data_IF_112114111880
#
_entry.id   IF_112114111880
#
_cell.length_a   1.000
_cell.length_b   1.000
_cell.length_c   1.000
_cell.angle_alpha   90.00
_cell.angle_beta   90.00
_cell.angle_gamma   90.00
#
_symmetry.space_group_name_H-M   'P 1'
#
loop_
_entity.id
_entity.type
_entity.pdbx_description
1 polymer ?
#
# COMPACT_ATOMS: atom_id res chain seq x y z
N UNK A 1 -34.29 -56.17 -2.29
CA UNK A 1 -33.07 -55.84 -0.93
C UNK A 1 -32.29 -54.99 -1.91
N UNK A 2 -32.59 -53.79 -1.55
CA UNK A 2 -31.81 -52.71 -2.72
C UNK A 2 -30.75 -51.89 -1.23
N UNK A 3 -30.10 -52.37 -0.93
CA UNK A 3 -28.71 -51.47 -0.40
C UNK A 3 -28.58 -50.08 -0.42
N UNK A 4 -29.04 -48.77 0.29
CA UNK A 4 -28.70 -47.83 0.11
C UNK A 4 -27.09 -47.32 -0.02
N UNK A 5 -26.59 -46.92 -1.19
CA UNK A 5 -25.00 -46.21 -0.87
C UNK A 5 -24.53 -45.60 -0.12
N UNK A 6 -23.32 -45.57 0.62
CA UNK A 6 -23.65 -44.01 1.56
C UNK A 6 -23.03 -42.96 1.02
N UNK A 7 -23.91 -41.85 1.45
CA UNK A 7 -23.73 -40.32 0.57
C UNK A 7 -22.04 -39.82 0.81
N UNK A 8 -21.62 -39.44 -0.06
CA UNK A 8 -20.28 -38.91 0.38
C UNK A 8 -20.38 -37.45 1.39
N UNK A 9 -19.62 -37.23 2.48
CA UNK A 9 -19.51 -36.00 3.27
C UNK A 9 -19.54 -34.97 2.52
N UNK A 10 -20.31 -34.28 1.99
CA UNK A 10 -20.03 -32.67 1.79
C UNK A 10 -19.61 -31.52 2.59
N UNK A 11 -18.41 -31.76 2.59
CA UNK A 11 -17.05 -31.18 3.59
C UNK A 11 -17.41 -29.10 3.35
N UNK A 12 -18.42 -28.62 3.08
CA UNK A 12 -18.23 -27.27 3.34
C UNK A 12 -17.88 -26.80 5.04
N UNK A 13 -16.77 -27.30 5.40
CA UNK A 13 -16.01 -26.64 6.71
C UNK A 13 -16.12 -24.89 6.47
N UNK A 14 -17.11 -24.09 6.71
CA UNK A 14 -17.41 -22.83 7.58
C UNK A 14 -16.18 -22.73 8.38
N UNK A 15 -15.16 -22.01 8.03
CA UNK A 15 -13.63 -21.52 8.87
C UNK A 15 -14.42 -21.03 10.28
N UNK A 16 -14.06 -20.90 11.49
CA UNK A 16 -14.29 -20.89 12.73
C UNK A 16 -14.43 -18.97 12.26
N UNK A 17 -14.89 -18.35 13.44
CA UNK A 17 -14.47 -16.59 13.33
C UNK A 17 -13.02 -16.25 13.80
N UNK A 18 -12.50 -17.48 14.25
CA UNK A 18 -11.22 -17.20 15.10
C UNK A 18 -10.17 -17.71 13.55
N UNK A 19 -9.91 -18.37 12.93
CA UNK A 19 -9.48 -19.17 11.97
C UNK A 19 -9.54 -17.95 11.16
N UNK A 20 -10.77 -17.12 10.86
CA UNK A 20 -11.13 -16.37 9.46
C UNK A 20 -10.53 -15.16 10.04
N UNK A 21 -10.53 -14.85 10.95
CA UNK A 21 -9.72 -13.33 11.74
C UNK A 21 -8.27 -13.60 11.11
N UNK A 22 -7.56 -14.62 12.11
CA UNK A 22 -6.07 -15.24 11.37
C UNK A 22 -5.44 -14.78 10.38
N UNK A 23 -6.71 -15.60 9.38
CA UNK A 23 -6.53 -15.87 7.93
C UNK A 23 -5.93 -13.94 7.35
N UNK A 24 -6.76 -13.23 8.10
CA UNK A 24 -6.98 -12.03 7.28
C UNK A 24 -5.81 -11.16 7.72
N UNK A 25 -5.62 -11.32 9.34
CA UNK A 25 -4.23 -10.77 9.96
C UNK A 25 -3.05 -11.25 9.06
N UNK A 26 -2.75 -12.41 8.89
CA UNK A 26 -2.17 -13.49 8.10
C UNK A 26 -1.48 -13.00 6.86
N UNK A 27 -2.81 -12.58 6.40
CA UNK A 27 -2.41 -12.13 4.60
C UNK A 27 -2.14 -10.41 4.65
N UNK A 28 -2.37 -10.10 5.73
CA UNK A 28 -2.32 -8.39 5.70
C UNK A 28 -0.60 -8.32 6.05
N UNK A 29 -0.07 -8.93 7.07
CA UNK A 29 1.44 -9.09 7.29
C UNK A 29 2.09 -9.76 5.96
N UNK A 30 1.84 -10.42 5.44
CA UNK A 30 2.56 -11.20 4.07
C UNK A 30 2.43 -10.25 2.92
N UNK A 31 1.21 -9.29 3.06
CA UNK A 31 1.33 -8.43 1.45
C UNK A 31 2.10 -7.74 1.53
N UNK A 32 2.65 -6.97 2.51
CA UNK A 32 3.20 -5.47 2.88
C UNK A 32 4.89 -5.90 2.22
N UNK A 33 5.65 -7.14 2.68
CA UNK A 33 6.71 -7.08 2.54
C UNK A 33 6.91 -7.98 0.62
N UNK A 34 5.99 -8.46 0.14
CA UNK A 34 5.55 -9.12 -1.23
C UNK A 34 5.24 -8.18 -2.08
N UNK A 35 4.71 -7.17 -1.34
CA UNK A 35 4.28 -5.74 -2.55
C UNK A 35 6.24 -5.43 -2.65
N UNK A 36 7.21 -5.24 -1.88
CA UNK A 36 8.05 -4.73 -1.55
C UNK A 36 9.18 -5.45 -2.46
N UNK A 37 8.89 -7.07 -2.53
CA UNK A 37 9.95 -7.77 -3.29
C UNK A 37 9.49 -7.46 -4.73
N UNK A 38 8.50 -7.43 -4.78
CA UNK A 38 7.74 -7.47 -6.57
C UNK A 38 8.17 -6.02 -7.05
N UNK A 39 7.81 -5.41 -6.43
CA UNK A 39 7.78 -3.49 -7.05
C UNK A 39 9.83 -3.41 -7.58
N UNK A 40 10.58 -3.92 -6.03
CA UNK A 40 12.15 -3.24 -6.55
C UNK A 40 12.68 -4.55 -7.39
N UNK A 41 11.85 -5.80 -7.76
CA UNK A 41 12.52 -6.59 -8.19
C UNK A 41 12.02 -6.34 -10.07
N UNK A 42 10.54 -5.36 -10.05
CA UNK A 42 10.51 -5.08 -11.13
C UNK A 42 11.53 -3.59 -11.88
N UNK A 43 11.46 -2.37 -10.60
CA UNK A 43 12.72 -1.69 -10.86
C UNK A 43 13.83 -2.51 -11.74
N UNK A 44 13.93 -3.30 -10.51
CA UNK A 44 15.80 -3.75 -11.35
C UNK A 44 15.56 -3.76 -12.62
N UNK A 45 14.20 -4.55 -13.29
CA UNK A 45 14.25 -5.23 -14.50
C UNK A 45 13.90 -4.01 -15.50
N UNK A 46 13.38 -3.43 -14.46
CA UNK A 46 13.20 -1.86 -15.90
C UNK A 46 14.07 -1.22 -15.92
N UNK A 47 15.14 -0.95 -15.06
CA UNK A 47 17.00 -0.49 -15.09
C UNK A 47 17.41 -0.26 -15.78
N UNK A 48 18.64 -0.04 -16.33
CA UNK A 48 19.67 -0.37 -17.32
C UNK A 48 20.58 -0.93 -16.13
N UNK A 49 21.44 -2.14 -16.27
CA UNK A 49 22.39 -2.56 -15.46
C UNK A 49 23.54 -1.96 -15.04
N UNK A 50 23.76 -0.67 -15.03
CA UNK A 50 24.52 -0.18 -14.56
C UNK A 50 24.12 1.33 -14.08
N UNK A 51 22.68 1.17 -13.30
CA UNK A 51 22.28 2.09 -12.46
C UNK A 51 23.02 2.07 -10.92
N UNK A 52 23.38 3.09 -10.49
CA UNK A 52 24.18 3.10 -9.18
C UNK A 52 23.10 2.59 -7.87
N UNK A 53 21.70 2.77 -8.27
CA UNK A 53 20.64 2.65 -7.48
C UNK A 53 20.38 0.89 -7.32
N UNK A 54 21.08 0.22 -7.81
CA UNK A 54 20.40 -1.46 -8.45
C UNK A 54 21.08 -2.22 -6.84
N UNK A 55 22.11 -1.71 -6.15
CA UNK A 55 22.35 -2.47 -5.12
C UNK A 55 21.67 -2.20 -3.61
N UNK A 56 20.97 -0.63 -4.08
CA UNK A 56 20.09 -0.19 -2.73
C UNK A 56 18.45 -1.32 -2.65
N UNK A 57 17.75 -1.67 -4.18
CA UNK A 57 16.96 -1.64 -4.74
C UNK A 57 17.03 -3.37 -4.62
N UNK A 58 18.07 -4.29 -4.65
CA UNK A 58 18.76 -5.52 -3.95
C UNK A 58 18.41 -5.50 -2.83
N UNK A 59 18.90 -4.44 -2.01
CA UNK A 59 18.92 -4.86 -0.52
C UNK A 59 17.19 -4.51 0.04
N UNK A 60 16.84 -3.89 -0.37
CA UNK A 60 15.50 -3.53 0.42
C UNK A 60 14.48 -4.75 -0.09
N UNK A 61 14.82 -5.65 -1.64
CA UNK A 61 13.96 -7.07 -2.13
C UNK A 61 14.69 -8.21 -0.46
N UNK A 62 16.09 -8.51 -0.60
CA UNK A 62 16.65 -8.90 1.09
C UNK A 62 15.92 -8.67 2.11
N UNK A 63 15.67 -7.32 2.32
CA UNK A 63 15.03 -7.58 3.53
C UNK A 63 13.46 -7.61 3.70
N UNK A 64 12.53 -7.04 2.45
CA UNK A 64 11.48 -7.51 2.45
C UNK A 64 11.58 -9.11 2.52
N UNK A 65 11.95 -9.99 2.10
CA UNK A 65 12.15 -11.25 2.32
C UNK A 65 12.51 -12.10 3.47
N UNK A 66 13.67 -11.90 4.53
CA UNK A 66 13.79 -11.79 5.60
C UNK A 66 12.75 -11.41 6.67
N UNK A 67 12.00 -10.33 6.35
CA UNK A 67 10.86 -9.85 7.15
C UNK A 67 9.46 -10.90 6.82
N UNK A 68 9.42 -11.33 5.48
CA UNK A 68 8.38 -12.04 5.02
C UNK A 68 8.60 -13.44 5.94
N UNK A 69 10.15 -14.16 5.72
CA UNK A 69 10.31 -15.28 6.31
C UNK A 69 10.11 -14.73 7.89
N UNK A 70 10.41 -13.78 8.32
CA UNK A 70 10.29 -13.84 10.18
C UNK A 70 8.72 -13.53 10.31
N UNK A 71 7.91 -13.04 9.65
CA UNK A 71 6.59 -13.12 9.61
C UNK A 71 5.75 -15.30 10.31
N UNK A 72 6.73 -15.50 8.84
CA UNK A 72 6.05 -17.68 8.52
C UNK A 72 6.54 -17.84 9.82
N UNK A 73 7.82 -17.49 10.27
CA UNK A 73 8.09 -18.36 11.50
C UNK A 73 7.56 -17.94 12.97
N UNK A 74 6.87 -16.25 12.80
CA UNK A 74 6.38 -16.15 14.25
C UNK A 74 5.15 -17.10 13.97
N UNK A 75 4.33 -16.96 13.07
CA UNK A 75 3.20 -17.40 12.74
C UNK A 75 2.89 -19.63 12.92
N UNK A 76 4.05 -19.36 12.55
CA UNK A 76 4.59 -21.01 12.77
C UNK A 76 4.94 -21.62 14.20
N UNK A 77 5.47 -20.41 14.91
CA UNK A 77 5.38 -21.09 16.17
C UNK A 77 7.25 -20.76 16.81
N UNK A 78 7.88 -20.66 15.77
CA UNK A 78 9.56 -20.16 16.22
C UNK A 78 10.00 -18.30 16.22
N UNK A 79 10.13 -18.19 17.36
CA UNK A 79 10.16 -16.93 17.59
C UNK A 79 11.09 -16.20 17.35
N UNK A 80 11.09 -14.43 16.84
CA UNK A 80 12.24 -14.05 16.19
C UNK A 80 11.35 -11.85 16.00
N UNK A 81 12.14 -11.48 17.08
CA UNK A 81 11.87 -9.77 17.47
C UNK A 81 12.29 -9.36 16.16
N UNK A 82 11.75 -8.52 15.34
CA UNK A 82 12.37 -7.33 14.54
C UNK A 82 11.88 -6.14 15.11
N UNK A 83 12.98 -4.93 15.26
CA UNK A 83 12.20 -3.93 15.52
C UNK A 83 12.69 -2.67 14.32
N UNK A 84 11.60 -2.13 14.08
CA UNK A 84 11.93 -0.89 13.20
C UNK A 84 12.12 0.50 14.02
N UNK A 85 13.63 1.07 13.45
CA UNK A 85 14.00 2.37 13.76
C UNK A 85 13.57 3.20 12.75
N UNK A 86 12.84 4.42 13.63
CA UNK A 86 12.18 5.62 13.19
C UNK A 86 13.00 6.45 12.92
N UNK A 87 13.06 7.10 11.29
CA UNK A 87 13.82 8.25 11.29
C UNK A 87 12.46 9.35 10.57
N UNK A 88 12.56 10.42 11.61
CA UNK A 88 12.31 11.38 11.13
C UNK A 88 12.62 12.14 10.16
N UNK A 89 11.97 13.22 9.16
CA UNK A 89 12.37 14.06 8.07
C UNK A 89 11.69 15.55 8.14
N UNK A 90 12.02 16.51 8.69
CA UNK A 90 11.43 18.01 8.83
C UNK A 90 11.24 18.56 7.44
N UNK A 91 9.97 18.71 7.68
CA UNK A 91 8.90 19.82 6.76
C UNK A 91 9.80 21.36 6.14
N UNK A 92 10.31 21.33 4.97
CA UNK A 92 10.87 22.61 4.61
C UNK A 92 9.64 23.05 3.44
N UNK A 93 9.29 24.06 2.88
CA UNK A 93 8.16 24.37 2.37
C UNK A 93 8.81 24.20 0.36
N UNK A 94 8.16 23.00 0.26
CA UNK A 94 8.01 22.68 -0.77
C UNK A 94 6.93 22.49 -1.86
N UNK A 95 6.95 22.61 -2.85
CA UNK A 95 5.75 22.19 -4.03
C UNK A 95 5.21 20.74 -4.24
N UNK A 96 4.29 20.57 -3.74
CA UNK A 96 3.95 19.36 -3.70
C UNK A 96 2.97 18.60 -4.89
N UNK A 97 3.66 17.87 -5.96
CA UNK A 97 2.48 17.74 -6.83
C UNK A 97 2.38 16.32 -6.41
N UNK A 98 2.57 15.48 -6.01
CA UNK A 98 2.21 14.15 -5.16
C UNK A 98 2.27 13.83 -3.66
N UNK A 99 1.78 14.04 -3.10
CA UNK A 99 1.10 14.01 -1.46
C UNK A 99 1.00 12.21 -1.37
N UNK A 100 1.86 11.55 -0.81
CA UNK A 100 1.40 9.92 -0.20
C UNK A 100 1.77 9.80 0.95
N UNK A 101 0.50 9.57 1.57
CA UNK A 101 0.44 8.85 3.41
C UNK A 101 -0.22 7.48 3.38
N UNK A 102 1.16 7.09 4.00
CA UNK A 102 1.17 5.86 3.76
C UNK A 102 2.40 5.49 5.33
N UNK A 103 2.16 4.79 6.29
CA UNK A 103 2.90 4.55 7.30
C UNK A 103 4.35 3.34 6.84
N UNK A 104 3.90 2.75 6.57
CA UNK A 104 5.34 1.86 6.15
C UNK A 104 6.30 2.54 5.29
N UNK A 105 7.67 2.52 5.69
CA UNK A 105 8.50 3.74 5.08
C UNK A 105 9.19 2.83 3.72
N UNK A 106 9.11 1.08 3.99
CA UNK A 106 9.04 0.47 2.44
C UNK A 106 8.97 0.70 1.46
N UNK A 107 7.19 0.59 2.11
CA UNK A 107 6.17 0.86 0.59
C UNK A 107 6.58 2.29 0.63
N UNK A 108 6.77 3.40 0.70
CA UNK A 108 7.00 4.36 0.61
C UNK A 108 8.12 5.01 -0.44
N UNK A 109 9.25 4.37 -0.11
CA UNK A 109 10.92 4.42 -0.62
C UNK A 109 10.11 3.44 -1.98
N UNK A 110 9.49 2.19 -2.60
CA UNK A 110 9.44 1.85 -3.43
C UNK A 110 8.47 2.52 -4.40
N UNK A 111 7.41 3.54 -3.68
CA UNK A 111 6.75 4.54 -4.68
C UNK A 111 7.65 6.11 -5.41
N UNK A 112 8.57 6.61 -4.38
CA UNK A 112 9.69 7.11 -4.48
C UNK A 112 9.81 6.69 -5.72
N UNK A 113 10.59 5.60 -5.45
CA UNK A 113 11.60 4.71 -6.52
C UNK A 113 10.85 4.66 -8.37
N UNK A 114 9.96 4.68 -8.32
CA UNK A 114 9.08 3.81 -9.31
C UNK A 114 8.84 6.02 -9.66
N UNK A 115 8.87 6.84 -8.91
CA UNK A 115 8.54 8.35 -9.11
C UNK A 115 9.73 8.95 -9.96
N UNK A 116 10.58 8.50 -9.88
CA UNK A 116 12.03 8.93 -10.43
C UNK A 116 12.00 8.54 -11.79
N UNK A 117 10.87 7.98 -12.40
CA UNK A 117 10.91 7.91 -13.64
C UNK A 117 10.12 9.10 -14.29
N UNK A 118 9.08 10.22 -13.22
CA UNK A 118 8.75 11.55 -13.34
C UNK A 118 9.29 12.21 -12.83
N UNK A 119 10.67 12.91 -12.95
CA UNK A 119 11.41 13.59 -12.27
C UNK A 119 10.80 15.16 -11.76
N UNK A 120 9.89 15.26 -12.83
CA UNK A 120 9.64 16.67 -12.35
C UNK A 120 8.22 16.91 -11.33
N UNK A 121 8.14 15.65 -11.06
CA UNK A 121 6.92 15.30 -9.95
C UNK A 121 7.80 15.79 -8.90
N UNK A 122 7.05 16.45 -7.69
CA UNK A 122 7.63 16.28 -6.24
C UNK A 122 6.85 15.41 -5.31
N UNK A 123 7.41 14.44 -4.74
CA UNK A 123 6.99 13.40 -3.64
C UNK A 123 6.93 14.13 -2.49
N UNK A 124 5.79 13.98 -1.40
CA UNK A 124 5.67 14.32 -0.28
C UNK A 124 5.18 13.25 0.53
N UNK A 125 5.78 13.09 1.88
CA UNK A 125 4.98 12.02 2.50
C UNK A 125 4.46 12.31 3.89
N UNK A 126 3.28 11.75 4.17
CA UNK A 126 2.72 11.86 5.32
C UNK A 126 2.57 10.35 6.03
N UNK A 127 3.32 10.28 7.35
CA UNK A 127 2.94 8.96 8.22
C UNK A 127 1.92 8.24 8.34
N UNK A 128 0.78 9.54 8.87
CA UNK A 128 -0.73 9.22 9.65
C UNK A 128 -1.28 10.24 8.54
N UNK A 129 -2.52 9.61 9.06
CA UNK A 129 -3.67 10.29 8.07
C UNK A 129 -4.14 11.95 8.82
N UNK A 130 -3.79 11.92 9.89
CA UNK A 130 -3.55 13.08 10.49
C UNK A 130 -2.65 14.51 9.85
N UNK A 131 -1.72 13.88 9.78
CA UNK A 131 -0.42 14.69 8.96
C UNK A 131 -0.95 14.52 7.23
N UNK A 132 -1.36 13.80 6.71
CA UNK A 132 -1.95 13.87 5.26
C UNK A 132 -3.07 14.79 5.45
N UNK A 133 -3.96 15.01 5.92
CA UNK A 133 -4.69 15.97 5.60
C UNK A 133 -4.64 17.23 5.59
N UNK A 134 -3.59 17.19 6.75
CA UNK A 134 -2.74 19.05 7.09
C UNK A 134 -1.92 19.13 5.97
N UNK A 135 -1.18 18.39 5.61
CA UNK A 135 -0.53 18.59 4.36
C UNK A 135 -1.21 19.21 2.85
N UNK A 136 -1.85 18.14 2.41
CA UNK A 136 -2.82 18.30 1.68
C UNK A 136 -3.61 19.49 1.95
N UNK A 137 -4.15 20.03 2.97
CA UNK A 137 -4.37 21.65 2.78
C UNK A 137 -3.36 23.13 2.62
N UNK A 138 -2.25 22.32 3.42
CA UNK A 138 -1.35 23.23 3.51
C UNK A 138 -0.87 23.36 1.81
N UNK A 139 -0.48 22.12 0.89
CA UNK A 139 0.41 22.44 -0.36
C UNK A 139 -0.77 21.99 -1.37
N UNK A 140 -2.19 21.66 -1.30
CA UNK A 140 -2.75 21.06 -2.18
C UNK A 140 -2.00 21.25 -3.32
N UNK A 141 -2.07 19.22 -3.11
CA UNK A 141 -0.92 18.72 -4.41
C UNK A 141 -2.08 18.14 -5.38
N UNK A 142 -1.51 18.30 -6.73
CA UNK A 142 -2.00 17.86 -8.16
C UNK A 142 -2.47 16.36 -7.54
N UNK A 143 -1.89 15.27 -6.95
CA UNK A 143 -2.64 14.23 -6.60
C UNK A 143 -2.59 13.59 -5.18
N UNK A 144 -3.04 12.91 -4.33
CA UNK A 144 -2.69 12.26 -3.43
C UNK A 144 -3.09 10.70 -3.49
N UNK A 145 -1.89 10.03 -3.14
CA UNK A 145 -2.40 8.86 -3.12
C UNK A 145 -2.02 8.36 -1.68
N UNK A 146 -3.34 7.54 -1.25
CA UNK A 146 -3.70 7.08 0.10
C UNK A 146 -3.69 5.53 0.48
N UNK A 147 -3.16 4.93 1.64
CA UNK A 147 -3.01 3.32 2.03
C UNK A 147 -4.48 3.82 2.99
N UNK A 148 -4.88 2.83 2.82
CA UNK A 148 -5.94 2.47 3.66
C UNK A 148 -5.77 2.59 5.55
N UNK A 149 -4.77 1.36 5.91
CA UNK A 149 -4.23 1.12 6.89
C UNK A 149 -2.98 1.81 7.27
N UNK A 150 -3.52 2.69 8.25
CA UNK A 150 -2.53 4.17 9.11
C UNK A 150 -3.04 3.60 10.15
N UNK A 151 -1.74 4.53 11.17
CA UNK A 151 -1.84 3.95 12.49
C UNK A 151 -2.44 4.66 13.45
N UNK A 152 -3.27 5.86 12.94
CA UNK A 152 -4.31 6.71 13.74
C UNK A 152 -5.26 6.63 13.39
N UNK A 153 -6.16 6.21 12.25
CA UNK A 153 -7.35 6.48 11.07
C UNK A 153 -7.06 5.61 9.77
N UNK A 154 -8.31 5.08 9.53
CA UNK A 154 -8.54 4.37 8.32
C UNK A 154 -8.48 5.22 7.13
N UNK A 155 -7.80 5.09 6.43
CA UNK A 155 -7.73 5.65 5.09
C UNK A 155 -9.31 5.89 4.42
N UNK A 156 -10.50 5.48 4.48
CA UNK A 156 -11.56 6.22 4.44
C UNK A 156 -12.03 7.29 5.28
N UNK A 157 -11.80 7.27 6.56
CA UNK A 157 -11.98 8.57 7.19
C UNK A 157 -10.91 9.42 6.92
N UNK A 158 -9.43 9.47 6.33
CA UNK A 158 -8.73 10.32 5.46
C UNK A 158 -9.20 11.06 4.19
N UNK A 159 -10.03 10.23 3.69
CA UNK A 159 -11.42 10.63 2.77
C UNK A 159 -12.39 11.29 2.24
N UNK A 160 -13.03 10.50 3.52
CA UNK A 160 -14.18 11.93 4.17
C UNK A 160 -13.63 13.44 4.30
N UNK A 161 -12.22 13.21 5.35
CA UNK A 161 -11.77 14.43 5.60
C UNK A 161 -11.58 15.56 4.34
N UNK A 162 -10.90 14.99 3.62
CA UNK A 162 -10.48 15.51 1.71
C UNK A 162 -11.16 16.39 1.33
N UNK A 163 -12.48 15.38 1.47
CA UNK A 163 -13.68 15.90 0.49
C UNK A 163 -14.72 16.74 1.36
N UNK A 164 -14.20 16.66 2.98
CA UNK A 164 -15.04 17.89 3.56
C UNK A 164 -14.31 19.00 3.48
N UNK A 165 -13.20 19.04 2.87
CA UNK A 165 -12.55 20.48 2.93
C UNK A 165 -12.86 21.05 1.68
N UNK A 166 -13.05 22.35 1.13
CA UNK A 166 -12.87 22.98 -0.38
C UNK A 166 -11.79 23.39 -0.82
N UNK A 167 -10.30 23.38 0.11
CA UNK A 167 -9.54 23.22 -0.55
C UNK A 167 -8.66 21.83 -1.12
N UNK A 168 -9.04 21.02 -0.26
CA UNK A 168 -8.74 19.55 -0.74
C UNK A 168 -9.73 18.55 -1.66
N UNK A 169 -11.26 18.95 -1.72
CA UNK A 169 -12.41 17.84 -2.15
C UNK A 169 -12.45 18.06 -3.77
N UNK A 170 -11.31 18.50 -4.66
CA UNK A 170 -11.03 18.49 -6.32
C UNK A 170 -9.97 17.85 -6.67
N UNK A 171 -8.85 17.91 -5.17
CA UNK A 171 -7.99 17.21 -5.49
C UNK A 171 -8.21 15.39 -5.58
N UNK A 172 -7.26 14.87 -7.01
CA UNK A 172 -7.52 13.71 -6.82
C UNK A 172 -7.22 12.24 -5.77
N UNK A 173 -8.10 11.50 -5.47
CA UNK A 173 -7.25 10.06 -4.55
C UNK A 173 -7.14 9.10 -5.35
N UNK A 174 -5.83 8.65 -5.17
CA UNK A 174 -5.69 7.28 -5.47
C UNK A 174 -5.72 6.70 -4.08
N UNK A 175 -6.47 5.31 -4.31
CA UNK A 175 -6.59 4.56 -3.12
C UNK A 175 -5.53 3.97 -3.31
N UNK A 176 -4.43 3.25 -2.49
CA UNK A 176 -3.52 2.00 -2.96
C UNK A 176 -3.72 0.74 -1.19
N UNK A 177 -4.03 0.20 -2.10
CA UNK A 177 -4.33 -1.08 -0.96
C UNK A 177 -4.28 -2.80 -1.10
N UNK A 178 -3.86 -3.41 -0.14
CA UNK A 178 -3.92 -4.68 -0.09
C UNK A 178 -5.22 -5.13 0.08
N UNK A 179 -6.59 -4.37 -0.02
CA UNK A 179 -7.92 -5.32 0.20
C UNK A 179 -8.43 -5.00 -1.27
N UNK A 180 -8.66 -5.70 -1.94
CA UNK A 180 -9.11 -5.57 -3.07
C UNK A 180 -10.74 -6.29 -3.40
N UNK A 181 -11.52 -5.75 -2.22
CA UNK A 181 -12.89 -6.94 -2.63
C UNK A 181 -13.86 -5.45 -3.70
N UNK A 182 -14.49 -6.12 -4.35
CA UNK A 182 -15.30 -5.46 -5.29
C UNK A 182 -16.07 -4.35 -4.22
N UNK A 183 -16.52 -4.77 -3.29
CA UNK A 183 -17.90 -4.30 -2.97
C UNK A 183 -17.19 -2.89 -1.57
N UNK A 184 -15.71 -2.82 -1.63
CA UNK A 184 -14.43 -2.40 -0.50
C UNK A 184 -14.19 -1.38 -1.84
N UNK A 185 -14.23 -1.66 -3.17
CA UNK A 185 -13.32 -0.83 -4.02
C UNK A 185 -14.55 0.37 -4.72
N UNK A 186 -15.48 -0.16 -4.66
CA UNK A 186 -17.37 0.33 -5.14
C UNK A 186 -17.33 1.56 -3.99
N UNK A 187 -17.37 1.21 -2.70
CA UNK A 187 -17.71 1.83 -1.37
C UNK A 187 -16.17 3.14 -1.51
N UNK A 188 -15.27 2.59 -1.74
CA UNK A 188 -14.51 4.12 -2.07
C UNK A 188 -14.29 4.93 -3.15
N UNK A 189 -14.93 4.41 -4.24
CA UNK A 189 -14.67 5.52 -5.52
C UNK A 189 -16.48 5.82 -5.34
N UNK A 190 -17.47 5.11 -4.77
CA UNK A 190 -18.40 6.31 -4.32
C UNK A 190 -18.35 7.11 -3.49
N UNK A 191 -17.58 7.04 -2.34
CA UNK A 191 -16.88 7.80 -1.34
C UNK A 191 -15.76 9.12 -1.43
N UNK A 192 -16.00 9.33 -3.10
CA UNK A 192 -14.96 10.07 -3.58
C UNK A 192 -13.36 9.66 -4.22
N UNK A 193 -13.09 8.61 -3.99
CA UNK A 193 -11.67 8.41 -4.66
C UNK A 193 -11.83 8.38 -6.15
N UNK A 194 -10.46 9.12 -6.72
CA UNK A 194 -10.60 9.08 -8.09
C UNK A 194 -10.70 7.43 -8.74
N UNK A 195 -9.70 6.64 -8.23
CA UNK A 195 -9.25 5.60 -8.74
C UNK A 195 -8.79 4.68 -7.62
N UNK A 196 -8.54 3.30 -7.61
CA UNK A 196 -8.13 2.32 -6.75
C UNK A 196 -7.09 1.39 -7.39
N UNK A 197 -5.99 0.99 -6.45
CA UNK A 197 -4.67 -0.12 -7.17
C UNK A 197 -4.67 -0.81 -6.18
N UNK A 198 -4.66 -1.89 -6.13
CA UNK A 198 -4.38 -3.35 -5.19
C UNK A 198 -2.93 -3.50 -5.36
N UNK A 199 -2.51 -3.49 -4.19
CA UNK A 199 -1.21 -3.67 -3.69
C UNK A 199 -0.94 -5.64 -3.46
N UNK A 200 0.12 -5.96 -4.45
CA UNK A 200 1.20 -5.82 -5.15
C UNK A 200 0.57 -5.18 -6.59
N UNK A 201 1.57 -3.60 -7.10
CA UNK A 201 0.79 -3.05 -8.35
C UNK A 201 2.05 -3.11 -9.05
N UNK A 202 1.29 -3.29 -10.49
CA UNK A 202 2.40 -3.01 -11.65
C UNK A 202 3.60 -1.54 -12.02
N UNK A 203 4.38 -1.52 -12.19
CA UNK A 203 5.06 -0.20 -12.24
C UNK A 203 4.18 0.97 -13.54
N UNK A 204 3.67 0.05 -14.57
CA UNK A 204 3.44 0.55 -15.50
C UNK A 204 1.79 1.36 -15.46
N UNK A 205 1.22 0.31 -15.17
CA UNK A 205 -0.14 1.02 -14.55
C UNK A 205 -0.37 1.82 -13.57
N UNK A 206 0.88 1.70 -13.05
CA UNK A 206 0.48 2.68 -11.68
C UNK A 206 1.09 4.39 -12.06
N UNK A 207 2.12 3.94 -12.80
CA UNK A 207 2.84 5.89 -13.76
C UNK A 207 1.41 6.15 -14.58
N UNK A 208 0.71 5.21 -15.40
CA UNK A 208 -0.14 5.37 -16.32
C UNK A 208 -1.30 6.24 -15.67
N UNK A 209 -1.50 6.11 -14.15
CA UNK A 209 -2.39 6.85 -13.43
C UNK A 209 -2.44 7.81 -12.78
N UNK A 210 -0.56 8.09 -12.01
CA UNK A 210 -0.16 9.30 -11.70
C UNK A 210 -0.28 10.09 -12.54
N UNK A 211 0.51 9.77 -14.22
CA UNK A 211 0.45 10.76 -15.24
C UNK A 211 -0.97 10.91 -15.74
N UNK A 212 -1.99 10.25 -15.40
CA UNK A 212 -3.37 10.54 -15.61
C UNK A 212 -3.87 11.94 -14.98
N UNK A 213 -3.77 11.61 -13.21
CA UNK A 213 -4.45 12.37 -12.54
C UNK A 213 -3.01 14.00 -12.26
N UNK A 214 -2.05 13.79 -12.71
CA UNK A 214 -1.30 15.27 -12.66
C UNK A 214 -1.64 15.96 -13.73
N UNK A 215 -1.90 15.51 -14.65
CA UNK A 215 -2.12 16.61 -16.34
C UNK A 215 -3.08 17.25 -15.51
#
# INVERSE_FOLDING_TARGET
MNEPSPAAPSVSEALSPSEHAFRVDLNQKLRAPLNAIIGFAELLAMRPAASATKDADVHHILKAARDLLGIINQELGEGGTSRSEAISAAAAATTCDVLYIEDDPVNFTLVERILEFRPALKLVHARTGGDGVELAQAHQPKLILLDLNLPDMHGSEVLRQLQGVPATAKVPVVVLSADATPSQIERLLTAGARNYLTKPFDIDPFLAVVDEMVA
#
